data_IF_553256579957
#
_entry.id   IF_553256579957
#
_cell.length_a   1.000
_cell.length_b   1.000
_cell.length_c   1.000
_cell.angle_alpha   90.00
_cell.angle_beta   90.00
_cell.angle_gamma   90.00
#
_symmetry.space_group_name_H-M   'P 1'
#
loop_
_entity.id
_entity.type
_entity.pdbx_description
1 polymer ?
#
# COMPACT_ATOMS: atom_id res chain seq x y z
N UNK A 1 6.41 -4.50 -29.16
CA UNK A 1 6.78 -3.37 -28.56
C UNK A 1 7.10 -3.02 -27.60
N UNK A 2 8.55 -3.00 -27.05
CA UNK A 2 8.94 -2.92 -25.06
C UNK A 2 7.82 -1.92 -24.34
N UNK A 3 7.59 -0.78 -25.23
CA UNK A 3 7.16 0.62 -24.64
C UNK A 3 5.74 0.28 -24.37
N UNK A 4 5.04 -0.68 -25.11
CA UNK A 4 3.43 -1.19 -24.69
C UNK A 4 3.20 -2.03 -24.10
N UNK A 5 4.12 -3.20 -23.52
CA UNK A 5 4.21 -4.00 -22.61
C UNK A 5 4.61 -3.46 -21.56
N UNK A 6 5.28 -2.28 -21.26
CA UNK A 6 5.54 -1.25 -20.37
C UNK A 6 4.68 -1.35 -19.69
N UNK A 7 3.65 -0.19 -20.37
CA UNK A 7 2.41 0.51 -20.12
C UNK A 7 1.84 -0.48 -19.52
N UNK A 8 1.57 -1.33 -19.89
CA UNK A 8 -0.15 -2.40 -19.56
C UNK A 8 0.60 -2.90 -18.62
N UNK A 9 1.76 -3.33 -18.22
CA UNK A 9 1.74 -3.82 -16.94
C UNK A 9 1.88 -2.85 -15.92
N UNK A 10 2.31 -1.63 -16.30
CA UNK A 10 1.82 -0.84 -15.04
C UNK A 10 0.29 -0.25 -14.72
N UNK A 11 -0.61 -0.38 -16.12
CA UNK A 11 -2.03 0.07 -16.15
C UNK A 11 -2.38 -1.32 -15.38
N UNK A 12 -2.04 -2.68 -15.76
CA UNK A 12 -2.56 -3.78 -14.70
C UNK A 12 -2.19 -3.67 -13.26
N UNK A 13 -0.61 -3.02 -12.79
CA UNK A 13 -0.54 -3.05 -11.95
C UNK A 13 -1.73 -1.54 -10.62
N UNK A 14 -1.96 -0.72 -11.38
CA UNK A 14 -2.65 -0.03 -10.78
C UNK A 14 -3.92 -0.31 -10.81
N UNK A 15 -4.33 -1.23 -11.19
CA UNK A 15 -6.02 -1.27 -11.42
C UNK A 15 -5.87 -2.60 -10.13
N UNK A 16 -4.61 -3.72 -10.07
CA UNK A 16 -4.66 -4.58 -9.12
C UNK A 16 -4.69 -3.77 -8.03
N UNK A 17 -3.54 -2.53 -7.32
CA UNK A 17 -3.52 -1.83 -6.38
C UNK A 17 -4.68 -1.30 -5.76
N UNK A 18 -5.76 -0.63 -6.84
CA UNK A 18 -6.96 0.09 -6.24
C UNK A 18 -7.68 -0.91 -5.97
N UNK A 19 -8.05 -2.11 -6.91
CA UNK A 19 -8.80 -3.80 -6.31
C UNK A 19 -8.66 -3.98 -4.79
N UNK A 20 -7.17 -3.74 -4.71
CA UNK A 20 -6.69 -4.57 -3.39
C UNK A 20 -7.11 -3.26 -2.60
N UNK A 21 -6.96 -2.37 -2.40
CA UNK A 21 -7.78 -1.20 -1.27
C UNK A 21 -8.85 -1.34 -1.42
N UNK A 22 -9.15 -1.11 -2.22
CA UNK A 22 -11.00 -1.31 -1.68
C UNK A 22 -11.42 -2.59 -0.97
N UNK A 23 -10.95 -3.51 -1.51
CA UNK A 23 -11.10 -5.30 -0.55
C UNK A 23 -10.65 -5.04 0.90
N UNK A 24 -9.70 -4.66 1.03
CA UNK A 24 -8.42 -3.75 2.37
C UNK A 24 -9.06 -3.20 3.10
N UNK A 25 -10.24 -1.92 2.72
CA UNK A 25 -11.04 -1.35 3.48
C UNK A 25 -12.49 -1.91 3.50
N UNK A 26 -12.75 -2.47 2.54
CA UNK A 26 -14.06 -3.05 2.90
C UNK A 26 -14.05 -4.26 3.93
N UNK A 27 -13.34 -5.02 4.12
CA UNK A 27 -13.28 -6.48 4.60
C UNK A 27 -12.28 -6.80 5.57
N UNK A 28 -11.05 -5.76 5.05
CA UNK A 28 -9.37 -6.28 5.73
C UNK A 28 -8.11 -7.12 5.29
N UNK A 29 -7.39 -6.88 5.80
CA UNK A 29 -6.43 -7.59 4.78
C UNK A 29 -6.04 -8.74 5.18
N UNK A 30 -6.78 -9.61 6.01
CA UNK A 30 -6.26 -10.70 6.05
C UNK A 30 -7.46 -11.62 5.58
N UNK A 31 -8.37 -11.07 5.32
CA UNK A 31 -9.95 -11.65 4.76
C UNK A 31 -10.16 -11.75 2.92
N UNK A 32 -8.79 -10.47 2.63
CA UNK A 32 -8.97 -10.62 1.32
C UNK A 32 -7.57 -11.44 0.69
N UNK A 33 -8.60 -12.39 -0.24
CA UNK A 33 -7.74 -13.09 -0.95
C UNK A 33 -6.86 -12.96 -2.33
N UNK A 34 -5.75 -13.30 -2.91
CA UNK A 34 -5.06 -12.97 -4.11
C UNK A 34 -6.39 -13.24 -5.21
N UNK A 35 -7.04 -14.17 -4.89
CA UNK A 35 -8.07 -14.17 -5.97
C UNK A 35 -9.48 -13.23 -6.02
N UNK A 36 -9.77 -13.63 -5.20
CA UNK A 36 -10.77 -11.91 -4.79
C UNK A 36 -10.31 -10.67 -5.71
N UNK A 37 -8.97 -10.09 -5.31
CA UNK A 37 -8.25 -8.93 -6.10
C UNK A 37 -8.41 -8.63 -7.44
N UNK A 38 -7.38 -10.37 -8.13
CA UNK A 38 -7.41 -10.18 -9.35
C UNK A 38 -9.04 -10.75 -9.84
N UNK A 39 -9.95 -11.04 -9.79
CA UNK A 39 -11.32 -10.90 -9.97
C UNK A 39 -11.50 -9.51 -9.98
N UNK A 40 -11.75 -8.68 -9.18
CA UNK A 40 -12.20 -7.29 -8.49
C UNK A 40 -11.59 -6.64 -9.63
N UNK A 41 -10.00 -6.98 -10.01
CA UNK A 41 -9.06 -5.78 -11.03
C UNK A 41 -9.73 -6.62 -12.49
N UNK A 42 -10.38 -7.62 -12.65
CA UNK A 42 -10.81 -8.07 -14.01
C UNK A 42 -9.72 -8.34 -14.68
N UNK A 43 -8.80 -9.35 -14.27
CA UNK A 43 -7.37 -10.16 -14.83
C UNK A 43 -7.78 -11.44 -14.14
N UNK A 44 -6.66 -12.75 -14.24
CA UNK A 44 -6.70 -13.66 -14.13
C UNK A 44 -5.93 -13.36 -13.13
N UNK A 45 -5.97 -14.98 -12.68
CA UNK A 45 -4.66 -15.14 -11.33
C UNK A 45 -3.12 -15.21 -11.74
N UNK A 46 -3.25 -16.10 -12.74
CA UNK A 46 -1.58 -15.83 -13.83
C UNK A 46 -1.14 -14.36 -14.09
N UNK A 47 -2.07 -13.69 -14.61
CA UNK A 47 -1.42 -12.31 -14.79
C UNK A 47 -1.39 -11.20 -13.23
N UNK A 48 -2.07 -11.55 -12.11
CA UNK A 48 -1.83 -11.24 -10.81
C UNK A 48 -0.76 -11.78 -10.58
N UNK A 49 0.01 -13.05 -10.66
CA UNK A 49 1.27 -13.03 -10.07
C UNK A 49 2.18 -13.07 -10.56
N UNK A 50 2.02 -12.21 -12.25
CA UNK A 50 3.10 -11.68 -13.22
C UNK A 50 3.25 -10.08 -12.44
N UNK A 51 2.09 -9.39 -12.06
CA UNK A 51 2.80 -7.61 -11.43
C UNK A 51 2.91 -8.08 -9.47
N UNK A 52 2.22 -9.43 -8.94
CA UNK A 52 2.83 -9.09 -8.04
C UNK A 52 3.10 -10.24 -7.07
N UNK A 53 4.22 -11.32 -6.83
CA UNK A 53 4.31 -12.76 -6.42
C UNK A 53 3.56 -13.41 -5.63
N UNK A 54 3.21 -12.17 -4.54
CA UNK A 54 2.60 -12.60 -3.28
C UNK A 54 1.57 -11.26 -2.59
N UNK A 55 0.44 -11.94 -2.18
CA UNK A 55 -0.15 -10.69 -1.35
C UNK A 55 0.66 -9.75 -0.26
N UNK A 56 1.66 -10.40 0.44
CA UNK A 56 2.77 -9.29 0.54
C UNK A 56 3.04 -8.29 0.34
N UNK A 57 3.92 -8.70 -1.35
CA UNK A 57 4.86 -7.93 -2.34
C UNK A 57 3.49 -7.10 -2.71
N UNK A 58 2.61 -7.25 -2.85
CA UNK A 58 1.26 -6.61 -3.12
C UNK A 58 1.32 -5.09 -2.07
N UNK A 59 0.99 -5.51 -0.43
CA UNK A 59 1.19 -5.13 0.32
C UNK A 59 2.32 -3.67 0.78
N UNK A 60 3.50 -4.63 0.11
CA UNK A 60 4.62 -3.48 0.68
C UNK A 60 4.67 -2.43 -0.48
N UNK A 61 4.27 -2.88 -1.58
CA UNK A 61 4.26 -1.62 -2.70
C UNK A 61 3.03 -0.59 -2.45
N UNK A 62 1.98 -1.38 -1.78
CA UNK A 62 0.90 -0.31 -1.23
C UNK A 62 1.18 0.53 0.17
N UNK A 63 2.46 -0.12 0.87
CA UNK A 63 2.67 0.94 2.08
C UNK A 63 3.95 1.60 1.51
N UNK A 64 4.49 1.60 0.49
CA UNK A 64 5.32 2.52 -0.16
C UNK A 64 4.81 3.64 -0.42
N UNK A 65 3.82 3.15 -1.13
CA UNK A 65 2.84 4.50 -2.22
C UNK A 65 2.11 5.36 -0.55
N UNK A 66 1.66 4.96 0.03
CA UNK A 66 1.19 5.15 0.92
C UNK A 66 1.44 6.46 1.81
N UNK A 67 2.88 5.58 2.27
CA UNK A 67 3.73 6.62 3.35
C UNK A 67 4.73 7.71 2.36
N UNK A 68 4.81 7.12 0.80
CA UNK A 68 5.08 8.55 0.45
C UNK A 68 4.19 9.87 0.06
N UNK A 69 3.55 8.99 -0.37
CA UNK A 69 1.87 10.08 -0.65
C UNK A 69 1.66 10.88 1.00
N UNK A 70 1.66 10.22 1.97
CA UNK A 70 1.76 10.91 3.10
C UNK A 70 2.47 12.07 3.51
N UNK A 71 3.43 11.37 3.19
CA UNK A 71 4.75 12.42 3.47
C UNK A 71 4.84 13.93 2.98
N UNK A 72 4.44 13.34 1.41
CA UNK A 72 4.15 14.54 0.30
C UNK A 72 3.12 15.49 0.67
N UNK A 73 2.11 14.97 1.14
CA UNK A 73 0.60 15.60 1.90
C UNK A 73 1.19 16.26 2.61
N UNK A 74 1.79 16.03 4.01
CA UNK A 74 2.12 16.53 5.28
C UNK A 74 2.89 17.79 4.86
N UNK A 75 4.17 17.52 4.25
CA UNK A 75 4.71 18.85 3.19
C UNK A 75 4.34 19.41 3.11
N UNK A 76 3.42 19.38 1.81
CA UNK A 76 2.15 20.55 1.28
C UNK A 76 1.36 21.16 2.61
N UNK A 77 0.81 20.47 3.17
CA UNK A 77 -0.03 21.44 4.37
C UNK A 77 0.59 22.01 5.38
N UNK A 78 1.37 21.81 5.38
CA UNK A 78 2.05 21.81 7.11
C UNK A 78 3.32 22.84 6.36
N UNK A 79 3.66 22.90 5.66
CA UNK A 79 4.59 24.09 5.40
C UNK A 79 5.94 23.91 6.04
N UNK A 80 6.10 22.52 6.68
CA UNK A 80 6.73 22.57 7.49
C UNK A 80 8.30 21.75 6.92
N UNK A 81 9.56 22.36 6.55
CA UNK A 81 11.01 21.76 6.31
C UNK A 81 11.59 20.97 6.80
N UNK A 82 11.47 21.05 8.46
CA UNK A 82 12.39 20.37 9.35
C UNK A 82 11.58 18.81 9.28
N UNK A 83 12.76 17.86 8.78
CA UNK A 83 12.64 16.40 8.58
C UNK A 83 11.73 15.54 9.80
N UNK A 84 11.86 16.52 11.16
CA UNK A 84 12.14 15.66 12.63
C UNK A 84 10.70 16.01 12.62
N UNK A 85 9.76 17.45 12.27
CA UNK A 85 8.51 17.87 12.90
C UNK A 85 7.91 17.25 11.45
N UNK A 86 7.94 17.13 10.14
CA UNK A 86 7.10 16.35 8.90
C UNK A 86 7.21 15.43 9.32
N UNK A 87 7.67 14.34 9.89
CA UNK A 87 7.43 13.09 10.67
C UNK A 87 6.84 12.82 11.80
N UNK A 88 6.87 13.70 12.46
CA UNK A 88 5.39 14.15 13.61
C UNK A 88 4.13 14.40 13.36
N UNK A 89 4.36 14.73 11.76
CA UNK A 89 2.81 15.27 11.48
C UNK A 89 2.26 14.22 10.52
N UNK A 90 3.44 13.93 10.11
CA UNK A 90 2.41 12.63 9.18
C UNK A 90 2.45 11.25 9.97
N UNK A 91 3.21 11.16 11.36
CA UNK A 91 2.59 9.99 12.58
C UNK A 91 1.25 10.27 12.42
N UNK A 92 1.20 11.48 12.79
CA UNK A 92 -0.24 12.09 13.66
C UNK A 92 -1.36 11.82 12.51
N UNK A 93 -1.24 12.53 11.43
CA UNK A 93 -1.97 12.22 10.63
C UNK A 93 -2.18 10.45 10.22
N UNK A 94 -1.42 9.83 10.08
CA UNK A 94 -1.65 8.36 9.92
C UNK A 94 -2.36 7.34 11.11
N UNK A 95 -2.27 8.14 12.15
CA UNK A 95 -2.82 7.74 13.76
C UNK A 95 -4.43 8.41 13.49
N UNK A 96 -4.82 9.37 13.48
CA UNK A 96 -6.08 10.18 13.17
C UNK A 96 -6.79 9.26 12.14
N UNK A 97 -6.40 9.21 10.39
CA UNK A 97 -7.10 8.41 9.88
C UNK A 97 -6.97 6.42 10.07
N UNK A 98 -6.36 6.27 10.94
CA UNK A 98 -6.26 4.91 11.19
C UNK A 98 -7.61 4.89 12.12
N UNK A 99 -7.55 5.39 13.26
CA UNK A 99 -9.30 5.68 13.90
C UNK A 99 -10.34 5.59 13.38
N UNK A 100 -10.51 6.03 12.13
CA UNK A 100 -11.77 6.10 11.53
C UNK A 100 -12.69 5.21 11.13
N UNK A 101 -11.39 4.39 10.53
CA UNK A 101 -12.50 2.96 10.69
C UNK A 101 -11.78 1.60 10.92
N UNK A 102 -12.13 0.42 11.35
CA UNK A 102 -11.58 -1.08 11.49
C UNK A 102 -10.86 -1.23 10.69
N UNK A 103 -11.09 -1.90 9.57
CA UNK A 103 -10.22 -1.98 8.43
C UNK A 103 -9.12 -1.29 8.27
N UNK A 104 -9.52 0.28 7.78
CA UNK A 104 -8.41 1.08 7.61
C UNK A 104 -7.37 0.86 9.01
N UNK A 105 -7.98 0.78 10.11
CA UNK A 105 -6.59 0.58 11.36
C UNK A 105 -5.98 -0.93 11.01
N UNK A 106 -6.29 -1.55 10.45
CA UNK A 106 -5.39 -2.93 10.39
C UNK A 106 -4.84 -3.05 9.60
N UNK A 107 -4.97 -2.19 8.61
CA UNK A 107 -4.36 -2.14 6.88
C UNK A 107 -3.18 -1.43 7.60
N UNK A 108 -3.43 -0.55 8.45
CA UNK A 108 -2.03 0.63 9.20
C UNK A 108 -1.23 -0.42 9.68
N UNK A 109 -1.98 -1.52 10.97
CA UNK A 109 -1.15 -2.25 11.50
C UNK A 109 -0.23 -3.38 11.24
N UNK A 110 -0.65 -3.69 10.02
CA UNK A 110 -0.43 -4.95 8.83
C UNK A 110 0.63 -4.14 8.47
N UNK A 111 0.88 -3.11 8.12
CA UNK A 111 1.77 -2.47 7.07
C UNK A 111 2.88 -1.64 8.37
N UNK A 112 2.70 -1.30 9.08
CA UNK A 112 3.51 -1.04 10.32
C UNK A 112 4.35 -2.76 10.43
N UNK A 113 3.74 -3.71 10.71
CA UNK A 113 4.41 -4.68 11.26
C UNK A 113 5.35 -5.52 9.72
N UNK A 114 4.90 -5.09 8.50
CA UNK A 114 5.42 -5.43 7.46
C UNK A 114 6.81 -4.56 7.00
N UNK A 115 6.91 -3.00 7.44
CA UNK A 115 7.95 -2.43 7.37
C UNK A 115 8.75 -2.46 7.72
N UNK A 116 8.83 -2.94 9.25
CA UNK A 116 9.18 -3.43 10.42
C UNK A 116 10.29 -4.47 10.07
N UNK A 117 9.73 -5.56 9.37
CA UNK A 117 10.47 -7.19 8.70
C UNK A 117 11.03 -6.39 7.80
N UNK A 118 10.97 -5.37 7.62
CA UNK A 118 11.90 -4.69 6.31
C UNK A 118 13.12 -4.25 6.85
N UNK A 119 12.82 -3.04 7.50
CA UNK A 119 13.72 -2.36 8.16
C UNK A 119 14.81 -2.99 9.29
N UNK A 120 14.22 -4.11 9.57
CA UNK A 120 15.43 -4.94 10.92
C UNK A 120 16.09 -5.47 10.13
N UNK A 121 17.37 -4.86 9.78
CA UNK A 121 18.64 -5.66 9.61
C UNK A 121 18.79 -7.36 10.23
N UNK A 122 19.10 -8.43 9.41
CA UNK A 122 19.00 -10.29 9.81
C UNK A 122 20.57 -9.74 11.21
N UNK A 123 21.25 -9.15 11.12
CA UNK A 123 22.57 -9.20 11.60
C UNK A 123 22.37 -8.60 13.15
N UNK A 124 21.40 -8.21 13.22
CA UNK A 124 21.04 -7.46 14.52
C UNK A 124 20.69 -8.87 15.83
#
# INVERSE_FOLDING_TARGET
>A
MPRGKLLNGLVTQQKVLRAAVALFLEKGYTRTTTGEIARAAGIGQSSFFHVFPSKEALLLELVQRMFSGQFALAGQHSGEQDPVLLYAVETALQLHIAELTEPLRELYAVSYTHLRAHETPEHL
#
